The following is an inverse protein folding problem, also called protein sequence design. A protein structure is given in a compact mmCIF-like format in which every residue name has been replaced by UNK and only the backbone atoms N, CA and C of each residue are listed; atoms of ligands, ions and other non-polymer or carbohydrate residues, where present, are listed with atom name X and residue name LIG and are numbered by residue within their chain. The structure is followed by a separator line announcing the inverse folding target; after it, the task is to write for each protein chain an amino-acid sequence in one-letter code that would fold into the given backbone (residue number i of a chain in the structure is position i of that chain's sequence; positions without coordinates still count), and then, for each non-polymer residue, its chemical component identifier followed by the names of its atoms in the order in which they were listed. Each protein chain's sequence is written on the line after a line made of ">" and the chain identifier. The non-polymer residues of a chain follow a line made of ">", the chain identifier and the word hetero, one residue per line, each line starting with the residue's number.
data_IF_260780198359
#
_entry.id   IF_260780198359
#
_cell.length_a   1.000
_cell.length_b   1.000
_cell.length_c   1.000
_cell.angle_alpha   90.00
_cell.angle_beta   90.00
_cell.angle_gamma   90.00
#
_symmetry.space_group_name_H-M   'P 1'
#
loop_
_entity.id
_entity.type
_entity.pdbx_description
1 polymer ?
#
# COMPACT_ATOMS: atom_id res chain seq x y z
N UNK A 1 -13.60 23.00 15.38
CA UNK A 1 -12.57 22.36 14.65
C UNK A 1 -13.45 21.15 13.41
N UNK A 2 -14.24 20.44 13.80
CA UNK A 2 -15.21 19.69 12.76
C UNK A 2 -15.21 20.25 11.52
N UNK A 3 -15.80 21.65 11.03
CA UNK A 3 -16.50 22.36 10.08
C UNK A 3 -14.88 22.05 9.24
N UNK A 4 -14.30 22.49 9.30
CA UNK A 4 -12.83 22.79 9.14
C UNK A 4 -12.23 21.26 8.41
N UNK A 5 -12.25 20.20 8.98
CA UNK A 5 -11.52 18.82 8.96
C UNK A 5 -12.84 18.60 7.24
N UNK A 6 -13.91 19.10 7.81
CA UNK A 6 -14.68 18.50 6.55
C UNK A 6 -14.73 19.07 5.32
N UNK A 7 -14.45 20.23 5.33
CA UNK A 7 -13.74 21.83 4.11
C UNK A 7 -12.28 20.77 4.05
N UNK A 8 -11.56 20.56 4.21
CA UNK A 8 -10.19 20.23 3.48
C UNK A 8 -10.29 18.57 3.09
N UNK A 9 -11.35 17.65 3.78
CA UNK A 9 -11.56 16.08 3.16
C UNK A 9 -12.33 16.50 1.79
N UNK A 10 -13.18 17.41 1.59
CA UNK A 10 -14.06 17.75 0.75
C UNK A 10 -13.49 18.38 -0.45
N UNK A 11 -12.66 19.22 -0.15
CA UNK A 11 -11.78 20.13 -1.14
C UNK A 11 -10.92 18.77 -2.13
N UNK A 12 -10.07 18.35 -1.08
CA UNK A 12 -9.05 16.75 -1.83
C UNK A 12 -9.89 15.94 -2.06
N UNK A 13 -11.08 15.67 -2.13
CA UNK A 13 -11.71 14.34 -2.54
C UNK A 13 -12.64 14.54 -3.30
N UNK A 14 -12.62 16.15 -4.24
CA UNK A 14 -13.84 16.07 -5.71
C UNK A 14 -13.20 15.60 -6.81
N UNK A 15 -13.85 15.44 -6.95
CA UNK A 15 -13.65 14.40 -8.65
C UNK A 15 -13.37 12.78 -8.47
N UNK A 16 -13.17 12.69 -7.14
CA UNK A 16 -12.29 11.20 -6.69
C UNK A 16 -13.44 10.48 -6.21
N UNK A 17 -13.13 8.90 -7.11
CA UNK A 17 -14.23 7.93 -7.31
C UNK A 17 -13.51 7.00 -5.98
N UNK A 18 -13.89 7.45 -5.21
CA UNK A 18 -13.32 6.45 -3.74
C UNK A 18 -13.59 5.14 -3.56
N UNK A 19 -14.39 5.09 -4.36
CA UNK A 19 -15.05 3.39 -4.23
C UNK A 19 -13.67 2.75 -4.97
N UNK A 20 -13.98 3.05 -6.54
CA UNK A 20 -12.75 2.88 -7.78
C UNK A 20 -11.37 2.68 -6.64
N UNK A 21 -10.77 3.94 -6.33
CA UNK A 21 -9.90 4.49 -5.56
C UNK A 21 -9.18 2.78 -4.04
N UNK A 22 -10.57 2.61 -3.82
CA UNK A 22 -10.38 1.70 -2.36
C UNK A 22 -10.04 0.51 -3.45
N UNK A 23 -10.98 -0.07 -4.06
CA UNK A 23 -10.85 -1.31 -5.13
C UNK A 23 -9.41 -1.44 -5.61
N UNK A 24 -8.93 -0.54 -6.66
CA UNK A 24 -7.87 -0.42 -6.90
C UNK A 24 -6.84 -1.02 -6.01
N UNK A 25 -6.93 -0.39 -4.83
CA UNK A 25 -5.54 -0.26 -3.92
C UNK A 25 -5.96 -1.76 -3.26
N UNK A 26 -6.76 -1.94 -3.17
CA UNK A 26 -7.25 -3.83 -2.28
C UNK A 26 -6.24 -4.81 -3.40
N UNK A 27 -7.15 -4.10 -4.68
CA UNK A 27 -6.76 -5.30 -5.57
C UNK A 27 -4.99 -5.64 -6.04
N UNK A 28 -4.23 -4.01 -5.93
CA UNK A 28 -2.93 -4.27 -5.95
C UNK A 28 -1.74 -4.59 -4.84
N UNK A 29 -2.62 -4.64 -3.73
CA UNK A 29 -2.00 -4.93 -2.29
C UNK A 29 -2.22 -6.53 -2.19
N UNK A 30 -2.60 -7.31 -2.89
CA UNK A 30 -3.01 -8.64 -2.78
C UNK A 30 -2.09 -8.91 -3.99
N UNK A 31 -1.55 -8.22 -4.89
CA UNK A 31 -0.88 -8.64 -5.57
C UNK A 31 0.88 -8.70 -5.30
N UNK A 32 0.95 -7.31 -4.55
CA UNK A 32 1.83 -6.83 -3.33
C UNK A 32 2.39 -8.22 -2.52
N UNK A 33 1.32 -8.52 -2.04
CA UNK A 33 1.45 -9.86 -1.23
C UNK A 33 1.50 -10.81 -1.83
N UNK A 34 1.80 -11.35 -3.03
CA UNK A 34 1.95 -12.35 -3.49
C UNK A 34 3.37 -12.18 -4.00
N UNK A 35 3.74 -11.55 -4.49
CA UNK A 35 5.28 -10.96 -4.85
C UNK A 35 6.33 -10.79 -3.40
N UNK A 36 5.88 -10.64 -2.42
CA UNK A 36 6.46 -10.84 -1.11
C UNK A 36 6.57 -11.89 -1.01
N UNK A 37 5.40 -13.05 -0.68
CA UNK A 37 5.17 -14.27 -0.75
C UNK A 37 6.25 -14.91 -1.30
N UNK A 38 6.47 -14.51 -2.66
CA UNK A 38 7.48 -15.35 -4.02
C UNK A 38 9.21 -14.97 -3.40
N UNK A 39 9.12 -13.83 -3.03
CA UNK A 39 10.85 -13.23 -3.05
C UNK A 39 11.28 -14.22 -1.52
N UNK A 40 9.88 -13.73 -0.58
CA UNK A 40 10.59 -14.87 0.77
C UNK A 40 11.17 -16.34 0.45
N UNK A 41 10.73 -16.78 -0.43
CA UNK A 41 10.43 -18.49 -0.23
C UNK A 41 11.61 -18.93 -1.40
N UNK A 42 11.97 -17.66 -2.20
CA UNK A 42 13.65 -17.20 -3.29
C UNK A 42 14.32 -16.91 -2.43
N UNK A 43 14.82 -16.00 -1.44
CA UNK A 43 16.00 -15.63 -0.87
C UNK A 43 15.81 -16.18 0.39
N UNK A 44 14.78 -17.04 0.67
CA UNK A 44 14.46 -17.40 2.13
C UNK A 44 14.99 -16.64 3.75
N UNK A 45 14.37 -15.02 2.87
CA UNK A 45 13.96 -14.14 4.06
C UNK A 45 12.69 -14.47 4.70
N UNK A 46 13.08 -13.93 6.14
CA UNK A 46 12.15 -13.31 6.99
C UNK A 46 11.30 -12.02 7.29
N UNK A 47 11.40 -11.61 6.04
CA UNK A 47 10.79 -10.32 6.35
C UNK A 47 9.10 -10.94 5.36
N UNK A 48 8.19 -10.61 6.57
CA UNK A 48 6.94 -10.46 6.14
C UNK A 48 5.63 -9.32 6.43
N UNK A 49 5.54 -8.73 5.70
CA UNK A 49 5.09 -7.64 6.00
C UNK A 49 3.31 -7.67 7.13
N UNK A 50 2.83 -9.11 6.86
CA UNK A 50 1.38 -10.14 7.14
C UNK A 50 1.82 -9.87 8.85
N UNK A 51 3.13 -10.60 9.40
CA UNK A 51 3.33 -11.49 10.01
C UNK A 51 3.64 -9.48 11.37
N UNK A 52 4.56 -8.56 10.62
CA UNK A 52 4.77 -7.74 11.08
C UNK A 52 3.41 -6.55 11.70
N UNK A 53 2.49 -6.55 10.53
CA UNK A 53 1.24 -5.66 10.89
C UNK A 53 0.74 -6.38 12.17
N UNK A 54 0.38 -7.66 12.20
CA UNK A 54 -0.47 -8.83 12.76
C UNK A 54 -0.13 -8.76 14.38
N UNK A 55 1.49 -8.74 14.07
CA UNK A 55 2.14 -9.46 15.69
C UNK A 55 1.93 -8.63 16.77
N UNK A 56 1.78 -6.67 16.80
CA UNK A 56 1.34 -5.91 17.73
C UNK A 56 0.02 -6.20 17.92
N UNK A 57 -1.29 -6.67 17.55
CA UNK A 57 -2.35 -7.06 17.68
C UNK A 57 -2.53 -8.39 18.05
N UNK A 58 -1.90 -9.60 17.75
CA UNK A 58 -1.97 -10.86 18.40
C UNK A 58 -0.83 -11.08 18.41
N UNK A 59 -0.10 -11.28 19.88
CA UNK A 59 1.52 -11.51 20.04
C UNK A 59 1.97 -13.13 20.31
N UNK A 60 0.80 -13.45 20.58
CA UNK A 60 0.77 -15.23 21.47
C UNK A 60 0.16 -16.39 20.59
N UNK A 61 -0.17 -15.97 19.18
CA UNK A 61 -0.63 -16.64 17.97
C UNK A 61 -0.19 -16.61 16.92
N UNK A 62 1.02 -16.97 16.06
CA UNK A 62 1.74 -16.78 14.63
C UNK A 62 0.66 -17.15 13.64
N UNK A 63 -0.24 -18.27 13.51
CA UNK A 63 -0.91 -18.31 12.60
C UNK A 63 -2.39 -17.07 12.21
N UNK A 64 -2.84 -16.70 13.43
CA UNK A 64 -3.61 -15.92 13.91
C UNK A 64 -3.09 -14.35 13.67
N UNK A 65 -2.31 -14.02 13.91
CA UNK A 65 -1.34 -12.85 13.62
C UNK A 65 -1.60 -12.70 12.26
N UNK A 66 -1.00 -13.61 11.48
CA UNK A 66 -0.56 -13.73 9.99
C UNK A 66 -1.76 -13.24 9.28
N UNK A 67 -2.92 -14.15 9.41
CA UNK A 67 -4.36 -13.63 8.69
C UNK A 67 -4.51 -12.45 9.75
N UNK A 68 -4.51 -11.82 10.53
CA UNK A 68 -4.95 -10.31 11.52
C UNK A 68 -4.33 -9.25 10.49
N UNK A 69 -3.15 -9.39 9.93
CA UNK A 69 -1.78 -8.42 9.69
C UNK A 69 -2.61 -8.55 7.91
N UNK A 70 -2.89 -9.51 7.26
CA UNK A 70 -3.11 -9.46 6.12
C UNK A 70 -4.75 -8.92 6.19
N UNK A 71 -5.87 -8.77 6.96
CA UNK A 71 -6.73 -8.17 7.16
C UNK A 71 -6.45 -6.58 7.19
N UNK A 72 -5.19 -6.46 7.94
CA UNK A 72 -4.73 -4.46 8.22
C UNK A 72 -4.00 -4.39 6.69
N UNK A 73 -3.57 -4.84 5.80
CA UNK A 73 -2.86 -4.90 4.54
C UNK A 73 -4.20 -4.77 3.15
N UNK A 74 -4.80 -5.41 3.95
CA UNK A 74 -6.02 -5.02 2.56
C UNK A 74 -6.62 -3.66 3.37
N UNK A 75 -6.84 -3.49 4.61
CA UNK A 75 -7.17 -2.10 4.47
C UNK A 75 -6.16 -0.72 4.44
N UNK A 76 -5.03 -0.75 4.64
CA UNK A 76 -4.40 -0.23 4.00
C UNK A 76 -3.95 -0.15 2.74
N UNK A 77 -4.33 -1.64 2.10
CA UNK A 77 -4.32 -1.41 0.89
C UNK A 77 -5.55 -0.18 -0.41
N UNK A 78 -6.59 -0.18 0.61
CA UNK A 78 -7.41 0.58 0.45
C UNK A 78 -7.24 2.24 0.70
N UNK A 79 -6.95 2.38 1.64
CA UNK A 79 -6.23 3.74 2.63
C UNK A 79 -5.06 4.19 1.30
N UNK A 80 -4.39 3.44 0.48
CA UNK A 80 -3.05 3.73 -0.11
C UNK A 80 -3.94 4.25 -2.08
N UNK A 81 -4.52 3.51 -1.98
CA UNK A 81 -5.55 3.45 -3.01
C UNK A 81 -6.16 4.88 -3.44
N UNK A 82 -6.57 5.77 -2.24
CA UNK A 82 -7.29 6.42 -1.65
C UNK A 82 -6.19 7.82 -1.78
N UNK A 83 -5.26 7.45 -1.29
CA UNK A 83 -4.19 8.99 -0.83
C UNK A 83 -3.77 8.67 -2.29
N UNK A 84 -3.65 7.60 -3.55
CA UNK A 84 -2.94 7.61 -4.51
C UNK A 84 -3.88 8.68 -5.20
N UNK A 85 -4.78 8.13 -5.68
CA UNK A 85 -6.09 8.73 -6.40
C UNK A 85 -6.45 10.34 -5.80
N UNK A 86 -5.95 10.76 -4.77
CA UNK A 86 -6.46 11.96 -4.13
C UNK A 86 -5.04 13.27 -4.18
N UNK A 87 -3.93 12.81 -3.96
CA UNK A 87 -2.55 13.18 -3.95
C UNK A 87 -1.89 12.98 -5.32
N UNK A 88 -1.90 12.11 -6.20
CA UNK A 88 -0.58 11.77 -6.38
C UNK A 88 -1.35 11.63 -8.29
N UNK A 89 -2.48 10.71 -8.70
CA UNK A 89 -2.68 10.67 -9.86
C UNK A 89 -2.99 11.39 -11.24
N UNK A 90 -3.43 12.65 -10.70
CA UNK A 90 -3.07 13.67 -11.42
C UNK A 90 -2.00 14.97 -11.46
N UNK A 91 -1.17 14.54 -10.73
CA UNK A 91 0.17 15.42 -10.31
C UNK A 91 1.64 14.86 -10.66
N UNK A 92 1.36 13.38 -10.82
CA UNK A 92 2.63 12.52 -12.09
C UNK A 92 2.22 12.81 -13.34
N UNK A 93 3.29 12.94 -13.73
CA UNK A 93 3.94 12.61 -15.13
C UNK A 93 3.85 10.71 -16.00
N UNK A 94 3.40 11.25 -17.04
CA UNK A 94 3.36 9.68 -17.78
C UNK A 94 2.22 9.09 -18.00
N UNK A 95 2.30 7.62 -18.26
CA UNK A 95 0.95 6.25 -18.20
C UNK A 95 0.64 5.97 -16.66
N UNK A 96 -0.60 5.50 -16.57
CA UNK A 96 -1.11 5.72 -15.11
C UNK A 96 -0.50 4.23 -14.67
N UNK A 97 0.56 3.37 -14.80
CA UNK A 97 0.85 2.10 -14.23
C UNK A 97 2.48 3.13 -13.72
N UNK A 98 2.59 4.00 -14.68
CA UNK A 98 4.14 4.86 -14.22
C UNK A 98 4.29 5.90 -13.14
N UNK A 99 2.49 6.27 -13.15
CA UNK A 99 2.72 7.29 -11.87
C UNK A 99 2.24 6.71 -10.67
N UNK A 100 1.64 5.04 -10.64
CA UNK A 100 1.04 4.85 -9.73
C UNK A 100 3.15 3.93 -9.08
N UNK A 101 3.76 3.56 -10.03
CA UNK A 101 4.90 3.65 -9.36
C UNK A 101 5.93 4.21 -8.71
N UNK A 102 6.10 5.87 -9.43
CA UNK A 102 6.63 6.62 -8.91
C UNK A 102 5.75 6.70 -7.55
N UNK A 103 5.19 7.28 -7.35
CA UNK A 103 4.10 7.57 -6.50
C UNK A 103 4.98 6.78 -4.79
N UNK A 104 4.51 5.20 -5.12
CA UNK A 104 4.61 3.90 -4.54
C UNK A 104 6.39 3.98 -4.53
N UNK A 105 7.37 3.75 -5.28
CA UNK A 105 8.57 4.00 -4.78
C UNK A 105 8.99 5.21 -3.69
N UNK A 106 8.12 6.89 -4.20
CA UNK A 106 8.34 7.56 -2.87
C UNK A 106 7.77 7.41 -1.93
N UNK A 107 6.84 6.84 -1.47
CA UNK A 107 5.94 6.60 -0.36
C UNK A 107 7.37 5.37 0.31
N UNK A 108 7.68 4.51 -0.29
CA UNK A 108 8.77 3.48 0.40
C UNK A 108 10.25 4.05 0.87
N UNK A 109 10.21 4.81 -0.13
CA UNK A 109 11.43 6.19 0.42
C UNK A 109 11.62 6.84 1.57
N UNK A 110 10.15 7.49 1.78
CA UNK A 110 9.93 8.34 2.51
C UNK A 110 9.59 7.83 3.78
N UNK A 111 9.34 6.52 4.34
CA UNK A 111 8.28 5.47 5.11
C UNK A 111 10.03 4.51 5.18
N UNK A 112 11.06 4.43 4.93
CA UNK A 112 11.71 2.89 5.29
C UNK A 112 12.72 3.54 6.14
N UNK A 113 13.03 5.03 6.08
CA UNK A 113 13.50 5.94 7.34
C UNK A 113 12.65 5.63 8.57
N UNK A 114 10.84 5.15 8.95
CA UNK A 114 10.22 4.98 9.64
C UNK A 114 10.63 3.42 10.48
N UNK A 115 11.15 2.47 10.22
CA UNK A 115 11.30 1.04 10.00
C UNK A 115 12.84 1.05 11.06
N UNK A 116 13.38 1.66 11.08
CA UNK A 116 14.80 1.86 12.20
C UNK A 116 14.27 1.52 13.69
N UNK A 117 13.11 2.51 14.22
CA UNK A 117 12.45 1.90 15.49
C UNK A 117 12.02 0.82 15.43
N UNK A 118 11.69 0.13 14.15
CA UNK A 118 10.96 -1.39 14.49
C UNK A 118 11.79 -2.96 15.39
N UNK A 119 12.92 -2.38 15.03
CA UNK A 119 14.09 -2.95 15.26
C UNK A 119 14.45 -3.39 17.47
N UNK A 120 13.80 -2.34 17.51
CA UNK A 120 13.49 -1.91 19.38
C UNK A 120 12.07 -2.46 19.69
N UNK A 121 11.10 -2.00 18.96
CA UNK A 121 9.85 -1.70 19.39
C UNK A 121 9.13 -3.32 18.84
N UNK A 122 9.19 -4.19 17.96
CA UNK A 122 8.58 -4.97 17.09
C UNK A 122 8.30 -6.14 17.78
N UNK A 123 7.84 -6.48 18.41
CA UNK A 123 7.61 -8.31 18.86
C UNK A 123 8.35 -9.10 18.30
N UNK A 124 8.29 -9.04 17.13
CA UNK A 124 8.49 -10.16 16.18
C UNK A 124 9.95 -10.01 15.49
N UNK A 125 10.41 -8.89 15.85
CA UNK A 125 11.81 -8.71 15.16
C UNK A 125 12.58 -9.30 16.32
N UNK A 126 12.02 -8.59 18.05
CA UNK A 126 12.65 -9.01 19.08
C UNK A 126 12.95 -10.32 19.31
N UNK A 127 11.87 -11.08 18.45
CA UNK A 127 12.01 -12.60 19.11
C UNK A 127 12.58 -13.81 18.13
N UNK A 128 12.97 -12.84 17.05
CA UNK A 128 14.25 -13.53 15.68
C UNK A 128 12.85 -13.93 15.08
N UNK A 129 11.83 -13.96 15.04
CA UNK A 129 10.76 -14.15 13.91
C UNK A 129 10.95 -13.55 12.94
N UNK A 130 10.79 -12.25 12.58
CA UNK A 130 11.41 -11.24 12.04
C UNK A 130 12.83 -10.52 11.68
N UNK A 131 13.16 -10.96 10.32
CA UNK A 131 14.38 -10.41 9.67
C UNK A 131 14.34 -8.47 10.08
N UNK A 132 15.83 -8.29 10.19
CA UNK A 132 16.18 -6.72 10.59
C UNK A 132 15.47 -6.17 9.30
N UNK A 133 14.19 -5.09 8.92
CA UNK A 133 13.35 -4.18 8.45
C UNK A 133 14.68 -2.96 7.95
N UNK A 134 15.57 -2.78 8.88
CA UNK A 134 15.96 -1.28 9.07
C UNK A 134 17.69 -2.12 8.00
N UNK A 135 17.73 -2.48 7.16
CA UNK A 135 18.20 -3.10 6.71
C UNK A 135 18.77 -2.90 5.14
N UNK A 136 20.02 -3.14 4.55
CA UNK A 136 20.13 -2.89 2.65
C UNK A 136 19.56 -3.92 2.24
N UNK A 137 19.53 -5.20 2.44
CA UNK A 137 18.85 -6.32 1.60
C UNK A 137 17.51 -6.19 1.71
N UNK A 138 16.45 -5.92 3.07
CA UNK A 138 15.27 -5.54 3.24
C UNK A 138 14.67 -4.59 2.56
N UNK A 139 15.42 -2.73 2.52
CA UNK A 139 15.35 -2.18 1.37
C UNK A 139 14.92 -2.90 -0.09
N UNK A 140 16.04 -3.53 -0.59
CA UNK A 140 15.87 -3.80 -1.57
C UNK A 140 15.21 -4.93 -2.11
N UNK A 141 14.92 -5.95 -1.00
CA UNK A 141 13.41 -6.72 -0.95
C UNK A 141 11.92 -6.10 -1.06
N UNK A 142 12.10 -5.18 -0.17
CA UNK A 142 10.82 -4.15 -0.65
C UNK A 142 10.24 -3.49 -2.04
N UNK A 143 11.30 -3.37 -2.83
CA UNK A 143 11.27 -2.60 -4.28
C UNK A 143 10.10 -3.50 -5.01
N UNK A 144 10.69 -4.72 -5.42
CA UNK A 144 9.87 -5.90 -6.15
C UNK A 144 7.91 -5.71 -5.74
N UNK A 145 7.89 -5.31 -4.70
CA UNK A 145 6.18 -5.28 -3.81
C UNK A 145 5.97 -4.14 -4.13
N UNK A 146 6.25 -3.02 -3.87
CA UNK A 146 6.31 -1.75 -4.54
C UNK A 146 6.01 -1.61 -5.82
N UNK A 147 7.06 -1.95 -6.68
CA UNK A 147 7.00 -1.60 -8.05
C UNK A 147 5.89 -2.11 -8.69
N UNK A 148 5.18 -3.55 -8.23
CA UNK A 148 4.14 -4.73 -8.60
C UNK A 148 2.60 -3.51 -8.16
N UNK A 149 3.22 -3.21 -7.05
CA UNK A 149 1.67 -2.44 -6.56
C UNK A 149 1.61 -1.14 -7.49
N UNK A 150 2.57 -0.09 -7.35
CA UNK A 150 2.46 0.79 -8.36
C UNK A 150 1.97 0.56 -9.60
N UNK A 151 2.58 -0.32 -9.94
CA UNK A 151 2.28 -0.77 -11.25
C UNK A 151 0.93 -0.84 -12.17
N UNK A 152 0.00 -1.52 -10.88
CA UNK A 152 -1.24 -1.80 -10.85
C UNK A 152 -2.20 -0.98 -10.68
N UNK A 153 -2.16 -0.29 -9.49
CA UNK A 153 -2.72 0.82 -8.94
C UNK A 153 -3.62 1.45 -9.41
N UNK A 154 -2.80 2.50 -10.85
CA UNK A 154 -3.04 3.27 -11.22
C UNK A 154 -3.78 2.95 -12.78
N UNK A 155 -3.74 1.52 -13.35
CA UNK A 155 -4.31 1.34 -14.49
C UNK A 155 -5.80 0.77 -13.92
N UNK A 156 -5.96 -0.09 -13.16
CA UNK A 156 -7.21 -0.37 -11.56
C UNK A 156 -8.15 0.55 -11.60
N UNK A 157 -7.44 1.80 -11.05
CA UNK A 157 -7.91 2.89 -10.40
C UNK A 157 -8.76 3.88 -11.40
N UNK A 158 -8.28 3.50 -13.08
CA UNK A 158 -8.47 4.11 -14.26
C UNK A 158 -9.90 3.34 -14.89
N UNK A 159 -9.58 2.25 -15.06
CA UNK A 159 -10.49 1.28 -15.17
C UNK A 159 -11.67 1.14 -14.10
N UNK A 160 -11.94 1.57 -12.72
CA UNK A 160 -12.62 1.20 -11.77
C UNK A 160 -13.66 2.13 -11.96
N UNK A 161 -12.91 3.32 -12.33
CA UNK A 161 -13.91 4.39 -12.26
C UNK A 161 -14.41 4.85 -13.21
N UNK A 162 -14.51 3.96 -14.70
CA UNK A 162 -14.89 4.16 -15.89
C UNK A 162 -16.44 3.04 -16.22
N UNK A 163 -15.94 1.74 -15.64
CA UNK A 163 -16.99 0.97 -15.37
C UNK A 163 -18.03 1.30 -14.03
N UNK A 164 -18.11 2.36 -13.14
CA UNK A 164 -19.06 2.66 -12.02
C UNK A 164 -20.18 4.18 -13.64
N UNK A 165 -21.55 2.93 -13.99
CA UNK A 165 -22.22 3.64 -14.69
C UNK A 165 -22.56 4.57 -14.13
N UNK A 166 -22.94 5.75 -14.96
CA UNK A 166 -23.21 7.40 -14.51
C UNK A 166 -22.40 8.45 -14.91
N UNK A 167 -21.29 7.69 -15.01
CA UNK A 167 -20.35 9.14 -15.31
C UNK A 167 -19.47 9.49 -16.38
N UNK A 168 -20.45 10.64 -17.69
CA UNK A 168 -19.44 10.28 -18.02
C UNK A 168 -18.09 11.01 -18.88
N UNK A 169 -17.30 10.75 -19.77
CA UNK A 169 -15.89 11.37 -19.90
C UNK A 169 -16.16 12.87 -19.66
N UNK A 170 -15.21 13.32 -18.55
CA UNK A 170 -15.07 14.85 -19.09
C UNK A 170 -14.04 15.29 -19.99
N UNK A 171 -14.21 15.55 -21.35
CA UNK A 171 -13.65 15.86 -21.83
C UNK A 171 -13.58 15.78 -23.44
N UNK A 172 -14.77 15.94 -23.99
CA UNK A 172 -14.09 16.09 -25.66
C UNK A 172 -15.18 17.15 -26.08
N UNK A 173 -14.91 18.62 -25.66
CA UNK A 173 -15.45 19.81 -26.29
C UNK A 173 -14.05 20.53 -26.89
#
# INVERSE_FOLDING_TARGET
>A
MIGQVRGVVRAVTRGVDLAAAARAGVVSVVAYTAVMEVDRRLTGSRIDDLILLGRPAVPNRPDLARRVGAGIHLVNGAVIGVAYATLAHDRLPGPPWLRGVMALMVENLALYPTMRPLRTLHPAIRDGQLDDYWSWPAFVESLPPHIVYGALIGPLYERFRTATPGRRPVGDS
#
